data_IF_745926752264
#
_entry.id   IF_745926752264
#
_cell.length_a   1.000
_cell.length_b   1.000
_cell.length_c   1.000
_cell.angle_alpha   90.00
_cell.angle_beta   90.00
_cell.angle_gamma   90.00
#
_symmetry.space_group_name_H-M   'P 1'
#
loop_
_entity.id
_entity.type
_entity.pdbx_description
1 polymer ?
#
# COMPACT_ATOMS: atom_id res chain seq x y z
N UNK A 1 4.09 14.87 7.42
CA UNK A 1 2.93 14.65 8.52
C UNK A 1 3.78 13.34 8.99
N UNK A 2 3.66 13.17 10.56
CA UNK A 2 3.81 11.94 11.35
C UNK A 2 3.32 10.57 11.15
N UNK A 3 3.61 9.75 11.44
CA UNK A 3 3.42 8.52 11.58
C UNK A 3 1.53 8.10 12.46
N UNK A 4 1.22 9.16 13.28
CA UNK A 4 -0.07 9.19 13.96
C UNK A 4 -1.12 9.69 12.33
N UNK A 5 -0.70 10.79 12.07
CA UNK A 5 -1.52 11.35 10.90
C UNK A 5 -1.60 9.94 9.77
N UNK A 6 -0.45 9.40 9.84
CA UNK A 6 -0.29 8.75 8.30
C UNK A 6 -1.35 7.67 8.39
N UNK A 7 -1.29 7.16 9.38
CA UNK A 7 -2.15 5.73 10.16
C UNK A 7 -3.69 6.38 10.06
N UNK A 8 -4.17 7.58 10.55
CA UNK A 8 -5.16 7.96 10.64
C UNK A 8 -6.22 8.01 9.40
N UNK A 9 -4.99 8.76 8.36
CA UNK A 9 -5.52 8.86 6.63
C UNK A 9 -5.75 7.28 6.66
N UNK A 10 -4.37 6.27 6.79
CA UNK A 10 -4.48 5.25 5.95
C UNK A 10 -6.19 4.42 6.28
N UNK A 11 -6.08 4.09 7.48
CA UNK A 11 -7.16 3.84 7.72
C UNK A 11 -8.77 4.15 7.14
N UNK A 12 -8.39 5.35 7.33
CA UNK A 12 -9.98 6.18 6.48
C UNK A 12 -10.19 5.85 5.17
N UNK A 13 -9.08 5.87 4.49
CA UNK A 13 -8.66 5.16 2.75
C UNK A 13 -9.39 3.87 3.06
N UNK A 14 -8.37 2.90 3.85
CA UNK A 14 -9.20 1.78 3.81
C UNK A 14 -10.58 1.21 3.89
N UNK A 15 -11.39 2.09 4.99
CA UNK A 15 -12.49 2.27 5.06
C UNK A 15 -13.59 2.50 4.15
N UNK A 16 -13.31 3.69 3.42
CA UNK A 16 -13.92 4.04 2.52
C UNK A 16 -13.72 3.75 1.20
N UNK A 17 -12.69 3.33 0.78
CA UNK A 17 -13.03 2.10 -0.24
C UNK A 17 -13.55 0.95 -0.04
N UNK A 18 -13.30 0.10 1.15
CA UNK A 18 -14.76 -1.05 1.59
C UNK A 18 -15.57 -0.37 1.66
N UNK A 19 -16.20 1.00 1.99
CA UNK A 19 -17.49 1.24 1.98
C UNK A 19 -18.46 1.90 0.23
N UNK A 20 -17.25 1.75 -0.27
CA UNK A 20 -17.39 2.30 -2.00
C UNK A 20 -17.36 0.39 -2.91
N UNK A 21 -16.54 -0.20 -2.74
CA UNK A 21 -16.54 -1.57 -3.29
C UNK A 21 -17.76 -2.56 -2.52
N UNK A 22 -18.09 -2.09 -1.85
CA UNK A 22 -18.94 -3.12 -0.94
C UNK A 22 -18.69 -4.66 0.09
N UNK A 23 -17.06 -4.44 0.02
CA UNK A 23 -16.49 -5.46 0.39
C UNK A 23 -15.20 -5.03 0.90
N UNK A 24 -14.20 -5.43 1.60
CA UNK A 24 -12.64 -5.05 1.74
C UNK A 24 -12.22 -5.04 0.73
N UNK A 25 -11.52 -4.26 0.19
CA UNK A 25 -10.47 -4.11 -1.58
C UNK A 25 -8.86 -4.57 -0.88
N UNK A 26 -8.45 -4.16 -0.17
CA UNK A 26 -7.03 -5.15 0.70
C UNK A 26 -7.56 -5.01 2.08
N UNK A 27 -7.00 -6.30 2.46
CA UNK A 27 -7.19 -6.51 3.78
C UNK A 27 -6.16 -6.50 4.70
N UNK A 28 -5.16 -6.48 3.99
CA UNK A 28 -3.69 -6.26 4.76
C UNK A 28 -2.80 -5.28 3.94
N UNK A 29 -2.64 -4.10 5.24
CA UNK A 29 -2.14 -2.90 4.62
C UNK A 29 -0.61 -2.83 5.69
N UNK A 30 0.45 -1.88 5.20
CA UNK A 30 1.93 -1.70 6.27
C UNK A 30 2.22 -0.52 5.38
N UNK A 31 2.82 -0.29 6.14
CA UNK A 31 3.89 1.00 6.46
C UNK A 31 5.40 0.49 6.29
N UNK A 32 6.32 0.53 5.34
CA UNK A 32 7.75 0.03 5.36
C UNK A 32 8.43 0.81 5.07
N UNK A 33 9.07 1.27 6.06
CA UNK A 33 10.57 2.20 5.81
C UNK A 33 11.84 0.82 5.16
N UNK A 34 12.32 1.49 4.35
CA UNK A 34 13.71 0.55 3.75
C UNK A 34 14.87 1.83 3.53
N UNK A 35 15.70 1.46 4.71
CA UNK A 35 16.79 1.80 5.19
C UNK A 35 18.27 0.79 4.45
N UNK A 36 19.16 1.48 3.58
CA UNK A 36 20.35 0.26 3.30
C UNK A 36 19.85 -1.31 3.32
N UNK A 37 18.78 -1.19 2.33
CA UNK A 37 18.06 -2.43 1.88
C UNK A 37 17.76 -3.12 2.62
N UNK A 38 17.50 -2.77 3.74
CA UNK A 38 16.74 -3.62 4.87
C UNK A 38 15.13 -2.91 5.39
N UNK A 39 14.57 -3.49 4.72
CA UNK A 39 12.72 -3.20 5.21
C UNK A 39 12.50 -3.37 6.27
N UNK A 40 12.04 -2.17 7.51
CA UNK A 40 11.00 -2.48 8.61
C UNK A 40 9.80 -1.80 8.48
N UNK A 41 8.96 -2.62 9.20
CA UNK A 41 7.55 -2.08 9.40
C UNK A 41 7.41 -0.99 10.64
N UNK A 42 6.91 0.27 9.96
CA UNK A 42 6.81 1.08 11.20
C UNK A 42 5.13 0.36 11.74
N UNK A 43 4.25 0.05 10.39
CA UNK A 43 2.44 0.11 11.04
C UNK A 43 2.05 -1.46 10.30
N UNK A 44 0.93 -2.04 10.84
CA UNK A 44 0.50 -3.30 10.17
C UNK A 44 -0.87 -3.62 10.60
N UNK A 45 -1.44 -3.82 9.72
CA UNK A 45 -3.01 -4.06 9.86
C UNK A 45 -3.14 -4.99 8.83
N UNK A 46 -3.76 -6.16 9.23
CA UNK A 46 -3.76 -7.08 8.48
C UNK A 46 -4.20 -8.64 9.15
N UNK A 47 -4.35 -9.71 8.58
CA UNK A 47 -4.67 -11.10 9.08
C UNK A 47 -3.71 -11.88 9.62
N UNK A 48 -1.98 -11.49 9.43
CA UNK A 48 -0.88 -12.00 10.04
C UNK A 48 -0.39 -11.16 9.60
N UNK A 49 0.50 -10.52 11.01
CA UNK A 49 1.92 -9.58 10.93
C UNK A 49 3.09 -10.79 10.51
N UNK A 50 3.34 -11.65 11.27
CA UNK A 50 4.23 -12.94 11.23
C UNK A 50 4.19 -13.55 9.73
N UNK A 51 3.47 -13.92 8.53
CA UNK A 51 3.57 -13.78 7.62
C UNK A 51 4.20 -12.91 6.72
N UNK A 52 2.96 -11.54 6.76
CA UNK A 52 3.68 -10.60 5.80
C UNK A 52 5.25 -10.26 6.32
N UNK A 53 5.44 -10.41 7.65
CA UNK A 53 7.03 -9.97 7.75
C UNK A 53 8.08 -11.11 7.19
N UNK A 54 7.74 -12.48 7.35
CA UNK A 54 8.53 -13.47 6.97
C UNK A 54 8.54 -13.18 5.48
N UNK A 55 7.60 -12.74 4.59
CA UNK A 55 7.65 -12.77 3.22
C UNK A 55 8.75 -11.09 2.55
N UNK A 56 8.46 -10.34 3.63
CA UNK A 56 9.05 -8.65 3.29
C UNK A 56 10.34 -8.77 2.76
N UNK A 57 10.93 -9.85 2.99
CA UNK A 57 12.65 -9.68 2.23
C UNK A 57 12.31 -10.51 0.67
N UNK A 58 11.34 -11.02 0.53
CA UNK A 58 11.28 -11.58 -0.60
C UNK A 58 10.32 -11.14 -1.85
N UNK A 59 9.80 -10.01 -1.39
CA UNK A 59 9.37 -8.88 -1.68
C UNK A 59 9.74 -8.22 -2.76
N UNK A 60 10.41 -8.68 -4.50
CA UNK A 60 11.02 -8.37 -5.15
C UNK A 60 10.84 -6.30 -5.53
N UNK A 61 9.57 -6.58 -5.46
CA UNK A 61 9.28 -4.86 -5.51
C UNK A 61 9.95 -3.63 -4.57
N UNK A 62 10.16 -4.33 -3.29
CA UNK A 62 11.10 -3.50 -2.33
C UNK A 62 12.63 -3.26 -3.99
N UNK A 63 13.26 -3.86 -4.31
CA UNK A 63 14.43 -3.62 -4.92
C UNK A 63 14.09 -2.77 -6.47
N UNK A 64 12.83 -3.06 -6.77
CA UNK A 64 12.49 -2.07 -8.25
C UNK A 64 12.23 -0.66 -7.71
N UNK A 65 11.31 -0.25 -6.57
CA UNK A 65 10.73 0.83 -5.55
C UNK A 65 12.62 1.48 -5.42
N UNK A 66 13.47 1.24 -5.28
CA UNK A 66 14.60 1.79 -4.93
C UNK A 66 15.49 2.00 -5.78
N UNK A 67 15.09 1.52 -6.90
CA UNK A 67 16.14 2.13 -8.30
C UNK A 67 15.32 2.80 -8.99
N UNK A 68 13.62 3.17 -8.88
CA UNK A 68 12.73 4.05 -9.97
C UNK A 68 13.08 5.28 -9.38
N UNK A 69 12.83 6.34 -10.49
CA UNK A 69 12.58 7.61 -9.75
C UNK A 69 11.15 7.63 -9.86
N UNK A 70 10.72 7.74 -8.44
CA UNK A 70 9.65 7.67 -7.73
C UNK A 70 9.62 9.03 -6.62
N UNK A 71 8.25 9.87 -6.93
CA UNK A 71 7.67 10.68 -6.01
C UNK A 71 6.69 10.95 -5.44
N UNK A 72 7.10 11.92 -4.30
CA UNK A 72 5.46 11.55 -3.02
C UNK A 72 4.41 11.39 -3.83
N UNK A 73 3.59 10.52 -3.03
CA UNK A 73 1.83 10.09 -3.98
C UNK A 73 2.59 9.19 -5.12
N UNK A 74 3.29 8.87 -5.62
CA UNK A 74 3.24 7.72 -6.36
C UNK A 74 2.85 6.63 -6.22
N UNK A 75 1.92 5.66 -6.58
CA UNK A 75 1.58 4.89 -6.94
C UNK A 75 1.37 3.99 -8.12
N UNK A 76 0.95 2.84 -7.80
CA UNK A 76 0.51 1.63 -8.33
C UNK A 76 -0.36 0.98 -8.18
N UNK A 77 -1.31 0.02 -8.73
CA UNK A 77 -1.61 -1.34 -8.23
C UNK A 77 -1.46 -2.63 -9.75
N UNK A 78 -0.93 -3.39 -9.08
CA UNK A 78 -1.02 -4.49 -9.68
C UNK A 78 -1.80 -5.09 -11.04
N UNK A 79 -1.36 -5.22 -12.23
CA UNK A 79 -2.18 -5.72 -13.25
C UNK A 79 -2.27 -7.00 -13.68
N UNK A 80 -1.96 -8.06 -13.42
CA UNK A 80 -1.48 -9.59 -13.61
C UNK A 80 -0.33 -10.27 -12.60
N UNK A 81 -0.10 -9.33 -11.48
CA UNK A 81 0.53 -10.56 -10.81
C UNK A 81 1.26 -11.68 -11.16
N UNK A 82 3.04 -11.68 -11.55
CA UNK A 82 3.45 -12.43 -11.70
C UNK A 82 4.87 -12.37 -10.65
N UNK A 83 4.60 -12.99 -9.33
CA UNK A 83 5.64 -13.02 -8.09
C UNK A 83 5.07 -12.57 -7.01
N UNK A 84 5.92 -13.04 -5.67
CA UNK A 84 5.39 -12.22 -4.53
C UNK A 84 5.04 -10.51 -4.50
N UNK A 85 4.70 -10.23 -5.22
CA UNK A 85 4.23 -8.91 -5.47
C UNK A 85 3.38 -8.34 -5.08
N UNK A 86 3.13 -6.75 -4.20
CA UNK A 86 2.05 -6.42 -3.81
C UNK A 86 0.64 -5.65 -4.87
N UNK A 87 -0.30 -6.17 -3.96
CA UNK A 87 -1.56 -5.98 -4.78
C UNK A 87 -1.92 -4.30 -5.09
N UNK A 88 -0.94 -3.40 -4.56
CA UNK A 88 -0.54 -2.03 -4.72
C UNK A 88 0.51 -1.45 -3.78
N UNK A 89 1.14 -0.02 -3.86
CA UNK A 89 2.11 0.22 -3.29
C UNK A 89 1.88 2.21 -3.24
N UNK A 90 2.18 2.63 -2.22
CA UNK A 90 2.20 3.91 -1.97
C UNK A 90 3.29 4.60 -2.11
N UNK A 91 4.24 5.65 -2.52
CA UNK A 91 5.24 6.47 -1.72
C UNK A 91 4.66 7.70 -0.93
N UNK A 92 5.42 7.05 0.59
CA UNK A 92 4.30 7.96 1.77
C UNK A 92 4.92 9.17 2.05
N UNK A 93 6.74 8.82 1.69
CA UNK A 93 8.09 9.59 2.41
C UNK A 93 9.16 8.95 1.55
N UNK A 94 10.59 9.78 2.05
CA UNK A 94 11.87 9.38 1.22
C UNK A 94 12.37 7.98 1.87
N UNK A 95 12.26 7.00 1.41
CA UNK A 95 12.40 5.49 1.87
C UNK A 95 11.08 4.94 2.10
N UNK A 96 10.06 5.20 2.32
CA UNK A 96 8.63 4.66 3.15
C UNK A 96 7.82 4.06 2.32
N UNK A 97 7.03 3.58 2.43
CA UNK A 97 6.22 2.67 1.40
C UNK A 97 4.89 2.77 1.83
N UNK A 98 3.89 2.45 1.59
CA UNK A 98 2.38 1.88 1.85
C UNK A 98 2.45 0.52 1.20
N UNK A 99 1.96 -0.32 1.56
CA UNK A 99 1.97 -2.04 0.78
C UNK A 99 0.52 -2.24 0.96
N UNK A 100 -0.12 -2.67 0.61
CA UNK A 100 -1.51 -3.06 0.14
C UNK A 100 -1.74 -4.61 -0.53
N UNK A 101 -2.84 -5.40 -0.05
CA UNK A 101 -2.50 -6.94 -0.01
C UNK A 101 -4.24 -7.34 -0.20
N UNK A 102 -4.98 -7.99 -0.74
CA UNK A 102 -5.68 -8.86 -0.59
C UNK A 102 -5.54 -10.11 -0.35
N UNK A 103 -4.96 -10.65 0.83
CA UNK A 103 -4.74 -12.35 1.22
C UNK A 103 -6.14 -13.45 0.90
N UNK A 104 -7.08 -12.87 0.39
CA UNK A 104 -8.34 -13.67 0.40
C UNK A 104 -8.45 -13.74 -1.76
N UNK A 105 -7.92 -12.73 -2.42
CA UNK A 105 -8.27 -12.52 -3.81
C UNK A 105 -7.12 -12.05 -4.39
N UNK A 106 -7.14 -12.82 -6.03
CA UNK A 106 -5.82 -12.12 -6.68
C UNK A 106 -6.45 -10.35 -7.24
N UNK A 107 -5.64 -9.59 -7.72
CA UNK A 107 -5.76 -7.95 -7.99
C UNK A 107 -6.88 -8.10 -8.90
N UNK A 108 -6.85 -9.47 -10.40
CA UNK A 108 -7.31 -9.27 -11.05
C UNK A 108 -8.81 -9.68 -11.14
N UNK A 109 -9.28 -10.25 -9.63
CA UNK A 109 -10.83 -10.49 -9.77
C UNK A 109 -11.16 -8.84 -8.57
N UNK A 110 -10.30 -8.38 -8.18
CA UNK A 110 -10.77 -6.98 -7.88
C UNK A 110 -11.27 -5.87 -8.80
N UNK A 111 -9.90 -6.07 -9.95
CA UNK A 111 -10.22 -4.92 -10.99
C UNK A 111 -11.24 -5.03 -11.91
N UNK A 112 -11.57 -6.26 -12.02
CA UNK A 112 -12.66 -6.44 -12.90
C UNK A 112 -13.97 -6.41 -12.28
N UNK A 113 -14.05 -6.31 -10.75
CA UNK A 113 -15.51 -5.33 -10.67
C UNK A 113 -16.11 -4.38 -11.32
N UNK A 114 -17.10 -3.85 -11.54
CA UNK A 114 -17.32 -2.17 -12.02
C UNK A 114 -17.10 -1.51 -10.83
N UNK A 115 -17.43 -1.82 -9.40
CA UNK A 115 -17.35 -0.49 -8.29
C UNK A 115 -15.79 -0.55 -8.02
N UNK A 116 -14.53 -0.72 -8.99
CA UNK A 116 -13.35 -0.72 -8.49
C UNK A 116 -12.72 0.15 -8.71
N UNK A 117 -13.43 1.04 -10.01
CA UNK A 117 -12.44 2.29 -10.41
C UNK A 117 -13.76 3.55 -9.21
N UNK A 118 -14.50 3.36 -8.50
CA UNK A 118 -14.98 4.39 -7.45
C UNK A 118 -14.17 3.88 -6.18
N UNK A 119 -13.99 2.23 -6.23
CA UNK A 119 -13.13 2.40 -5.22
C UNK A 119 -11.33 3.03 -4.74
N UNK A 120 -10.98 3.12 -6.10
CA UNK A 120 -9.96 3.94 -6.53
C UNK A 120 -9.73 5.15 -5.58
N UNK A 121 -10.64 6.13 -5.90
CA UNK A 121 -10.79 7.68 -5.39
C UNK A 121 -10.21 7.69 -4.48
N UNK A 122 -10.82 7.02 -2.96
CA UNK A 122 -10.03 7.47 -1.74
C UNK A 122 -8.43 7.12 -1.48
N UNK A 123 -8.05 6.25 -2.44
CA UNK A 123 -6.94 5.96 -2.82
C UNK A 123 -5.85 7.03 -3.59
N UNK A 124 -6.37 7.79 -4.52
CA UNK A 124 -5.91 8.52 -5.13
C UNK A 124 -6.30 9.59 -4.02
N UNK A 125 -7.10 10.40 -3.44
CA UNK A 125 -6.86 11.30 -2.07
C UNK A 125 -6.23 10.93 -1.49
N UNK A 126 -5.20 9.91 -1.24
CA UNK A 126 -4.61 9.49 -0.20
C UNK A 126 -3.22 9.70 -0.57
N UNK A 127 -3.13 9.37 -2.18
CA UNK A 127 -1.76 9.58 -2.86
C UNK A 127 -1.40 11.38 -2.69
N UNK A 128 -2.28 11.87 -2.79
CA UNK A 128 -2.17 13.70 -3.06
C UNK A 128 -2.41 14.18 -1.76
N UNK A 129 -2.32 13.36 -0.49
CA UNK A 129 -2.36 13.87 0.83
C UNK A 129 -0.70 13.81 1.27
N UNK A 130 -0.43 12.76 0.83
CA UNK A 130 0.97 12.42 0.87
C UNK A 130 2.18 13.25 0.26
N UNK A 131 1.77 13.49 -0.98
CA UNK A 131 2.26 14.31 -1.96
C UNK A 131 2.24 15.69 -1.44
N UNK A 132 1.07 15.91 -0.78
CA UNK A 132 1.23 17.99 -0.29
C UNK A 132 1.96 17.41 0.82
N UNK A 133 1.87 16.35 2.24
CA UNK A 133 2.41 16.40 3.14
C UNK A 133 3.28 15.06 3.53
N UNK A 134 4.31 14.91 2.87
CA UNK A 134 5.28 13.31 3.29
C UNK A 134 5.59 12.97 4.81
N UNK A 135 5.28 11.76 4.54
CA UNK A 135 5.85 10.92 5.66
C UNK A 135 7.42 11.50 6.62
N UNK A 136 7.40 11.77 7.33
CA UNK A 136 9.31 12.46 8.10
C UNK A 136 8.73 10.78 9.51
N UNK A 137 9.60 10.03 9.03
CA UNK A 137 9.93 8.91 10.52
C UNK A 137 11.39 9.57 10.88
#
# INVERSE_FOLDING_TARGET
MNLDKAITLIKQCAERMTQLYGREVFDEWAIVAIEKNVPRILFYMGPSETEFTANLTGQHMFHELQTSDLNFGDFAFAYDGFGPKADGFLVLGRGIYLVCNNTQRAITQITNNPLWRSAQIPFVDLAEAFKADPLVD
#
